data_IF_551310418342
#
_entry.id   IF_551310418342
#
_cell.length_a   1.000
_cell.length_b   1.000
_cell.length_c   1.000
_cell.angle_alpha   90.00
_cell.angle_beta   90.00
_cell.angle_gamma   90.00
#
_symmetry.space_group_name_H-M   'P 1'
#
loop_
_entity.id
_entity.type
_entity.pdbx_description
1 polymer ?
#
# COMPACT_ATOMS: atom_id res chain seq x y z
N UNK A 1 -8.80 5.21 -14.92
CA UNK A 1 -7.83 4.03 -15.27
C UNK A 1 -8.01 3.47 -13.75
N UNK A 2 -7.52 1.85 -14.01
CA UNK A 2 -7.68 0.92 -12.85
C UNK A 2 -5.94 1.72 -11.95
N UNK A 3 -6.17 2.14 -11.44
CA UNK A 3 -4.81 2.42 -10.18
C UNK A 3 -4.24 0.85 -10.20
N UNK A 4 -2.82 0.60 -10.19
CA UNK A 4 -2.40 -0.75 -10.11
C UNK A 4 -2.75 -0.75 -8.57
N UNK A 5 -2.66 -2.37 -7.68
CA UNK A 5 -2.75 -2.55 -6.59
C UNK A 5 -1.99 -2.07 -5.88
N UNK A 6 -0.55 -2.23 -6.26
CA UNK A 6 0.60 -1.23 -5.74
C UNK A 6 0.85 -0.06 -5.48
N UNK A 7 0.20 0.99 -6.62
CA UNK A 7 0.44 2.13 -6.88
C UNK A 7 -0.71 2.96 -6.22
N UNK A 8 -1.51 1.95 -5.54
CA UNK A 8 -3.10 2.71 -5.04
C UNK A 8 -2.54 2.33 -3.31
N UNK A 9 -1.82 1.48 -3.28
CA UNK A 9 -1.14 1.37 -2.28
C UNK A 9 -0.35 2.34 -1.53
N UNK A 10 0.72 2.80 -2.23
CA UNK A 10 1.43 3.94 -2.32
C UNK A 10 0.45 5.23 -2.13
N UNK A 11 -0.32 5.60 -2.88
CA UNK A 11 -1.01 6.53 -2.76
C UNK A 11 -1.96 6.82 -1.83
N UNK A 12 -2.73 5.81 -1.01
CA UNK A 12 -3.52 5.70 -0.17
C UNK A 12 -2.26 6.24 1.19
N UNK A 13 -1.46 5.50 1.21
CA UNK A 13 -0.19 6.01 2.34
C UNK A 13 0.05 7.75 2.11
N UNK A 14 0.49 8.01 0.98
CA UNK A 14 1.05 9.19 0.78
C UNK A 14 -0.66 10.34 0.83
N UNK A 15 -1.90 9.97 0.61
CA UNK A 15 -2.71 10.84 0.54
C UNK A 15 -3.46 10.67 1.84
N UNK A 16 -3.91 9.50 2.49
CA UNK A 16 -4.76 9.38 3.37
C UNK A 16 -4.21 9.04 4.38
N UNK A 17 -2.71 8.40 4.80
CA UNK A 17 -2.08 8.10 5.78
C UNK A 17 -2.72 6.80 5.82
N UNK A 18 -3.67 6.02 5.17
CA UNK A 18 -3.96 4.76 6.29
C UNK A 18 -4.19 3.92 4.50
N UNK A 19 -4.20 3.09 4.99
CA UNK A 19 -4.25 1.83 3.75
C UNK A 19 -5.88 1.29 4.01
N UNK A 20 -6.08 0.88 2.63
CA UNK A 20 -7.68 0.08 2.53
C UNK A 20 -7.83 -1.05 1.61
N UNK A 21 -7.20 -1.95 2.40
CA UNK A 21 -7.16 -3.26 1.44
C UNK A 21 -7.96 -3.57 1.24
N UNK A 22 -9.48 -3.43 1.63
CA UNK A 22 -10.76 -4.43 1.72
C UNK A 22 -11.22 -3.52 0.06
N UNK A 23 -10.49 -2.70 -0.71
CA UNK A 23 -11.04 -2.16 -1.86
C UNK A 23 -10.34 -3.54 -3.06
N UNK A 24 -10.00 -4.53 -2.19
CA UNK A 24 -9.29 -5.39 -3.02
C UNK A 24 -9.21 -7.02 -2.68
N UNK A 25 -9.72 -7.79 -3.71
CA UNK A 25 -9.81 -8.76 -3.74
C UNK A 25 -9.12 -9.61 -4.61
N UNK A 26 -8.89 -11.03 -4.39
CA UNK A 26 -7.67 -12.03 -4.72
C UNK A 26 -6.45 -11.65 -4.77
N UNK A 27 -5.77 -11.82 -5.89
CA UNK A 27 -4.07 -11.77 -6.30
C UNK A 27 -4.16 -10.08 -5.94
N UNK A 28 -4.89 -9.48 -6.14
CA UNK A 28 -4.75 -7.85 -6.47
C UNK A 28 -4.43 -6.95 -4.75
N UNK A 29 -5.56 -7.99 -4.15
CA UNK A 29 -5.08 -8.09 -2.93
C UNK A 29 -3.59 -8.02 -2.14
N UNK A 30 -3.59 -9.07 -2.26
CA UNK A 30 -2.04 -9.62 -2.15
C UNK A 30 -0.75 -8.72 -2.71
N UNK A 31 -1.09 -8.36 -3.91
CA UNK A 31 0.07 -7.52 -4.68
C UNK A 31 -0.34 -5.58 -3.41
N UNK A 32 -1.49 -5.56 -3.02
CA UNK A 32 -1.59 -4.42 -2.18
C UNK A 32 -1.04 -4.49 -0.84
N UNK A 33 -1.44 -5.67 -0.37
CA UNK A 33 -0.91 -6.04 1.21
C UNK A 33 0.94 -6.22 0.71
N UNK A 34 1.33 -6.42 0.04
CA UNK A 34 3.18 -6.68 0.01
C UNK A 34 3.17 -5.17 0.19
N UNK A 35 2.95 -4.19 -0.77
CA UNK A 35 3.44 -3.11 -0.93
C UNK A 35 3.47 -2.57 0.14
N UNK A 36 2.12 -2.63 0.96
CA UNK A 36 1.65 -2.06 1.84
C UNK A 36 2.62 -2.07 3.26
N UNK A 37 3.01 -3.62 3.18
CA UNK A 37 4.63 -3.74 4.24
C UNK A 37 5.67 -3.11 3.57
N UNK A 38 6.17 -3.30 2.62
CA UNK A 38 7.01 -2.48 2.05
C UNK A 38 7.40 -1.18 2.69
N UNK A 39 6.07 -0.43 2.44
CA UNK A 39 6.05 0.95 2.76
C UNK A 39 6.11 1.23 4.34
N UNK A 40 5.43 0.42 4.93
CA UNK A 40 5.86 0.12 6.65
C UNK A 40 7.16 0.02 7.23
N UNK A 41 7.66 -0.79 6.06
CA UNK A 41 9.36 -1.03 6.73
C UNK A 41 9.72 0.04 6.05
N UNK A 42 9.64 0.65 4.88
CA UNK A 42 10.92 2.09 5.04
C UNK A 42 10.61 2.80 5.83
N UNK A 43 9.32 3.14 6.17
CA UNK A 43 8.87 4.38 6.99
C UNK A 43 9.80 3.74 8.46
N UNK A 44 9.39 2.39 8.98
CA UNK A 44 10.32 1.90 10.04
C UNK A 44 11.78 2.29 10.51
N UNK A 45 12.67 1.72 9.02
CA UNK A 45 13.66 1.83 9.09
C UNK A 45 14.36 3.53 8.91
N UNK A 46 13.69 4.49 8.82
CA UNK A 46 13.96 5.54 8.42
C UNK A 46 14.84 6.14 9.65
N UNK A 47 15.58 6.53 10.08
CA UNK A 47 16.64 7.10 11.12
C UNK A 47 15.78 8.67 11.18
N UNK A 48 15.49 9.14 12.10
CA UNK A 48 15.01 9.86 12.90
C UNK A 48 16.09 11.17 13.00
#
# INVERSE_FOLDING_TARGET
>A
MPTSPRLAAQLDWMQQGSFRPELWQGEQRKEYEDERRQIERQWDNQPN
#
